data_IF_065421660268
#
_entry.id   IF_065421660268
#
_cell.length_a   1.000
_cell.length_b   1.000
_cell.length_c   1.000
_cell.angle_alpha   90.00
_cell.angle_beta   90.00
_cell.angle_gamma   90.00
#
_symmetry.space_group_name_H-M   'P 1'
#
loop_
_entity.id
_entity.type
_entity.pdbx_description
1 polymer ?
#
# COMPACT_ATOMS: atom_id res chain seq x y z
N UNK A 1 -5.50 18.20 -4.97
CA UNK A 1 -5.63 17.57 -5.83
C UNK A 1 -5.61 16.23 -5.45
N UNK A 2 -6.50 15.46 -6.21
CA UNK A 2 -6.72 14.29 -5.76
C UNK A 2 -5.63 13.13 -6.46
N UNK A 3 -5.13 11.99 -5.81
CA UNK A 3 -4.67 11.69 -6.48
C UNK A 3 -5.13 9.89 -6.79
N UNK A 4 -6.33 9.64 -5.85
CA UNK A 4 -7.20 8.96 -6.13
C UNK A 4 -8.70 9.48 -5.59
N UNK A 5 -9.46 9.38 -6.69
CA UNK A 5 -11.46 9.27 -6.07
C UNK A 5 -11.96 7.62 -6.42
N UNK A 6 -12.22 7.17 -5.71
CA UNK A 6 -13.53 6.24 -5.61
C UNK A 6 -14.71 6.46 -5.69
N UNK A 7 -15.46 5.68 -6.25
CA UNK A 7 -16.99 6.30 -6.54
C UNK A 7 -17.75 5.27 -6.67
N UNK A 8 -18.27 4.90 -5.60
CA UNK A 8 -19.31 3.75 -5.41
C UNK A 8 -19.01 1.93 -6.05
N UNK A 9 -17.37 2.02 -5.36
CA UNK A 9 -17.08 0.63 -6.05
C UNK A 9 -17.37 -0.30 -5.47
N UNK A 10 -17.55 -1.50 -6.19
CA UNK A 10 -18.18 -3.05 -5.53
C UNK A 10 -17.60 -3.92 -6.06
N UNK A 11 -17.30 -4.50 -5.45
CA UNK A 11 -16.71 -6.33 -5.94
C UNK A 11 -17.06 -7.56 -5.12
N UNK A 12 -17.67 -8.44 -6.05
CA UNK A 12 -19.02 -9.61 -5.41
C UNK A 12 -17.89 -10.60 -5.98
N UNK A 13 -17.63 -11.84 -4.89
CA UNK A 13 -16.72 -13.33 -5.52
C UNK A 13 -18.17 -14.17 -4.46
N UNK A 14 -19.04 -14.93 -5.79
CA UNK A 14 -19.58 -15.59 -5.38
C UNK A 14 -20.90 -14.76 -4.18
N UNK A 15 -21.11 -15.54 -3.00
CA UNK A 15 -22.33 -15.14 -2.56
C UNK A 15 -21.85 -13.77 -1.53
N UNK A 16 -20.46 -13.64 -1.70
CA UNK A 16 -19.37 -12.71 -0.49
C UNK A 16 -19.28 -11.30 -1.33
N UNK A 17 -20.05 -10.31 -0.94
CA UNK A 17 -19.78 -8.61 -0.79
C UNK A 17 -18.26 -8.75 -0.24
N UNK A 18 -17.06 -8.39 -1.01
CA UNK A 18 -15.89 -8.10 -0.75
C UNK A 18 -15.52 -6.61 -0.50
N UNK A 19 -16.28 -5.83 -1.38
CA UNK A 19 -16.15 -4.46 -1.37
C UNK A 19 -17.82 -3.94 -1.75
N UNK A 20 -18.17 -3.10 -0.71
CA UNK A 20 -19.67 -2.60 -0.99
C UNK A 20 -19.78 -1.23 -1.12
N UNK A 21 -19.96 -0.67 -2.19
CA UNK A 21 -20.28 1.39 -2.33
C UNK A 21 -19.36 1.61 -1.63
N UNK A 22 -18.00 1.53 -1.93
CA UNK A 22 -16.77 2.03 -1.54
C UNK A 22 -16.61 3.76 -2.17
N UNK A 23 -16.76 4.45 -1.49
CA UNK A 23 -16.45 6.07 -1.96
C UNK A 23 -15.00 6.65 -1.08
N UNK A 24 -14.35 7.07 -1.36
CA UNK A 24 -13.38 7.82 -1.09
C UNK A 24 -12.30 8.02 -1.68
N UNK A 25 -11.26 9.19 -1.30
CA UNK A 25 -10.42 10.33 -2.22
C UNK A 25 -9.48 10.57 -1.23
N UNK A 26 -8.37 10.17 -2.12
CA UNK A 26 -6.69 10.41 -1.39
C UNK A 26 -6.12 11.57 -1.99
N UNK A 27 -5.68 12.49 -1.45
CA UNK A 27 -4.67 13.64 -2.11
C UNK A 27 -3.05 13.11 -2.25
N UNK A 28 -3.07 13.56 -3.51
CA UNK A 28 -1.68 13.70 -3.93
C UNK A 28 -0.28 13.58 -3.19
N UNK A 29 0.12 13.10 -2.35
CA UNK A 29 1.18 12.78 -1.49
C UNK A 29 0.77 12.44 -0.43
N UNK A 30 -0.23 11.84 -0.33
CA UNK A 30 -0.64 11.74 1.32
C UNK A 30 -0.17 10.02 1.25
N UNK A 31 0.03 9.91 2.47
CA UNK A 31 -0.02 8.52 3.35
C UNK A 31 -1.27 7.90 4.15
N UNK A 32 -2.12 7.13 2.98
CA UNK A 32 -3.45 6.84 3.42
C UNK A 32 -3.31 5.75 4.02
N UNK A 33 -4.01 4.95 5.00
CA UNK A 33 -4.18 3.59 5.53
C UNK A 33 -5.24 3.23 5.47
N UNK A 34 -5.75 1.90 4.63
CA UNK A 34 -7.03 1.09 5.07
C UNK A 34 -6.66 0.44 5.86
N UNK A 35 -7.45 0.30 7.30
CA UNK A 35 -7.39 -0.34 8.21
C UNK A 35 -8.44 -1.10 8.70
N UNK A 36 -8.45 -2.26 8.86
CA UNK A 36 -9.72 -3.43 9.45
C UNK A 36 -9.16 -4.66 9.79
N UNK A 37 -9.92 -5.61 10.23
CA UNK A 37 -9.94 -7.14 10.33
C UNK A 37 -9.67 -7.84 9.08
N UNK A 38 -9.20 -8.89 9.23
CA UNK A 38 -9.30 -9.76 7.48
C UNK A 38 -10.48 -10.16 7.75
N UNK A 39 -10.52 -9.69 6.13
CA UNK A 39 -12.13 -10.06 5.24
C UNK A 39 -12.69 -8.94 5.31
N UNK A 40 -11.72 -7.59 5.95
CA UNK A 40 -12.56 -6.00 5.66
C UNK A 40 -12.44 -5.66 4.34
N UNK A 41 -12.37 -6.36 3.72
CA UNK A 41 -11.80 -5.98 1.72
C UNK A 41 -10.51 -5.12 1.27
N UNK A 42 -10.14 -5.36 2.24
CA UNK A 42 -8.10 -4.24 2.21
C UNK A 42 -8.04 -4.58 0.83
N UNK A 43 -7.80 -5.87 0.45
CA UNK A 43 -6.48 -6.41 -0.24
C UNK A 43 -7.39 -6.07 -1.57
N UNK A 44 -8.62 -6.78 -1.63
CA UNK A 44 -9.75 -6.53 -2.38
C UNK A 44 -9.56 -5.33 -3.13
N UNK A 45 -9.66 -4.41 -2.16
CA UNK A 45 -9.57 -2.71 -2.63
C UNK A 45 -8.41 -2.47 -3.40
N UNK A 46 -7.16 -2.99 -2.92
CA UNK A 46 -5.62 -2.71 -3.94
C UNK A 46 -5.66 -3.65 -5.19
N UNK A 47 -6.46 -4.34 -5.33
CA UNK A 47 -6.83 -5.17 -6.53
C UNK A 47 -7.38 -4.79 -7.59
N UNK A 48 -7.96 -3.95 -6.98
CA UNK A 48 -9.31 -3.00 -8.03
C UNK A 48 -8.45 -1.92 -8.72
N UNK A 49 -7.88 -1.38 -7.32
CA UNK A 49 -7.31 0.13 -7.59
C UNK A 49 -6.08 -0.17 -8.44
N UNK A 50 -5.45 -1.17 -8.77
CA UNK A 50 -3.63 -1.88 -8.91
C UNK A 50 -4.64 -2.51 -10.65
N UNK A 51 -5.91 -2.41 -11.22
CA UNK A 51 -6.19 -3.18 -12.36
C UNK A 51 -5.95 -4.84 -12.22
N UNK A 52 -5.72 -5.59 -11.04
CA UNK A 52 -5.58 -6.49 -10.94
C UNK A 52 -7.09 -7.14 -10.94
N UNK A 53 -8.02 -6.68 -10.47
CA UNK A 53 -9.19 -7.46 -10.60
C UNK A 53 -10.27 -6.46 -10.99
N UNK A 54 -11.29 -6.12 -12.09
CA UNK A 54 -11.92 -5.13 -12.41
C UNK A 54 -13.23 -5.49 -11.51
N UNK A 55 -14.04 -4.37 -11.32
CA UNK A 55 -15.08 -3.68 -10.21
C UNK A 55 -15.93 -4.57 -10.88
N UNK A 56 -17.42 -4.89 -10.17
CA UNK A 56 -18.73 -5.10 -10.89
C UNK A 56 -19.44 -4.04 -10.84
N UNK A 57 -19.36 -2.77 -9.83
CA UNK A 57 -19.88 -1.70 -9.86
C UNK A 57 -19.30 -0.22 -9.35
N UNK A 58 -19.24 0.75 -9.57
CA UNK A 58 -18.61 1.85 -9.63
C UNK A 58 -17.40 2.35 -10.25
N UNK A 59 -16.74 3.08 -10.05
CA UNK A 59 -15.24 3.09 -10.98
C UNK A 59 -14.43 3.84 -9.78
N UNK A 60 -13.27 3.81 -10.20
CA UNK A 60 -11.66 4.50 -9.09
C UNK A 60 -11.07 5.76 -10.69
N UNK A 61 -10.56 6.56 -10.11
CA UNK A 61 -9.58 7.68 -10.85
C UNK A 61 -8.46 7.97 -10.10
N UNK A 62 -7.51 7.17 -10.63
CA UNK A 62 -6.27 7.54 -10.58
C UNK A 62 -5.03 8.26 -11.36
N UNK A 63 -4.89 9.42 -10.44
CA UNK A 63 -4.82 11.09 -11.45
C UNK A 63 -5.63 10.99 -12.96
N UNK A 64 -6.76 11.02 -12.61
CA UNK A 64 -7.71 11.09 -13.48
C UNK A 64 -7.98 10.18 -14.66
N UNK A 65 -7.01 9.07 -13.92
CA UNK A 65 -7.38 7.57 -15.35
C UNK A 65 -8.14 6.68 -14.89
N UNK A 66 -9.24 6.15 -15.32
CA UNK A 66 -10.48 5.34 -14.89
C UNK A 66 -9.55 4.20 -14.80
N UNK A 67 -9.88 2.75 -13.05
CA UNK A 67 -9.50 2.11 -13.37
C UNK A 67 -10.25 0.55 -14.51
N UNK A 68 -11.47 1.33 -15.05
CA UNK A 68 -12.21 0.16 -16.03
C UNK A 68 -11.62 0.95 -17.65
N UNK A 69 -11.45 1.92 -17.80
CA UNK A 69 -11.54 1.99 -19.27
C UNK A 69 -9.63 2.71 -19.76
N UNK A 70 -9.29 2.65 -18.88
CA UNK A 70 -7.40 3.36 -19.24
C UNK A 70 -6.63 3.00 -18.21
N UNK A 71 -7.41 1.21 -17.74
CA UNK A 71 -6.46 0.84 -17.26
C UNK A 71 -4.60 0.24 -17.90
N UNK A 72 -4.53 0.35 -18.84
CA UNK A 72 -3.01 0.21 -19.11
C UNK A 72 -2.37 1.49 -18.45
N UNK A 73 -2.79 2.76 -19.20
CA UNK A 73 -2.35 3.87 -18.15
C UNK A 73 -2.15 4.03 -16.78
N UNK A 74 -3.41 3.53 -15.97
CA UNK A 74 -3.22 3.54 -14.37
C UNK A 74 -2.11 2.32 -14.22
N UNK A 75 -2.21 1.59 -14.79
CA UNK A 75 -0.65 0.68 -14.52
C UNK A 75 0.82 1.29 -14.87
N UNK A 76 0.89 2.39 -15.35
CA UNK A 76 2.00 2.97 -15.82
C UNK A 76 2.42 4.01 -14.64
N UNK A 77 1.12 3.94 -14.02
CA UNK A 77 1.44 5.53 -12.86
C UNK A 77 1.46 4.94 -11.51
N UNK A 78 1.46 3.87 -11.16
CA UNK A 78 1.59 2.83 -10.15
C UNK A 78 2.53 2.17 -9.79
N UNK A 79 2.72 1.39 -8.84
CA UNK A 79 3.46 0.17 -8.46
C UNK A 79 2.43 -0.59 -7.25
N UNK A 80 2.50 -1.93 -6.97
CA UNK A 80 2.42 -2.58 -5.76
C UNK A 80 3.57 -3.38 -5.06
N UNK A 81 3.50 -3.36 -3.92
CA UNK A 81 4.15 -3.76 -3.47
C UNK A 81 3.45 -4.94 -2.45
N UNK A 82 3.15 -6.53 -2.74
CA UNK A 82 1.95 -7.38 -2.33
C UNK A 82 2.76 -7.91 -0.54
N UNK A 83 1.62 -8.05 -0.24
CA UNK A 83 1.70 -9.09 1.37
C UNK A 83 2.87 -10.27 1.26
N UNK A 84 2.72 -11.10 0.27
CA UNK A 84 3.78 -11.83 0.03
C UNK A 84 5.08 -11.51 -0.82
N UNK A 85 5.82 -11.43 -0.34
CA UNK A 85 6.99 -10.86 -1.51
C UNK A 85 7.65 -11.28 -2.25
N UNK A 86 7.41 -10.16 -3.36
CA UNK A 86 7.37 -10.78 -4.91
C UNK A 86 8.90 -10.80 -5.44
N UNK A 87 9.85 -11.32 -4.22
CA UNK A 87 11.05 -11.09 -4.98
C UNK A 87 11.35 -12.54 -5.29
N UNK A 88 12.65 -13.25 -6.35
CA UNK A 88 12.91 -14.29 -6.84
C UNK A 88 14.35 -15.01 -5.92
N UNK A 89 13.73 -15.47 -5.19
CA UNK A 89 14.82 -16.20 -4.21
C UNK A 89 15.98 -16.68 -4.43
N UNK A 90 16.13 -17.29 -5.71
CA UNK A 90 17.76 -17.88 -6.52
C UNK A 90 18.22 -16.23 -6.75
N UNK A 91 17.78 -15.35 -7.08
CA UNK A 91 18.88 -13.93 -7.40
C UNK A 91 19.22 -13.17 -6.32
N UNK A 92 20.41 -12.60 -6.32
CA UNK A 92 20.75 -11.71 -5.66
C UNK A 92 19.87 -10.25 -5.50
N UNK A 93 19.86 -9.39 -4.45
CA UNK A 93 19.10 -7.98 -4.63
C UNK A 93 19.45 -7.65 -5.90
N UNK A 94 20.43 -7.59 -6.01
CA UNK A 94 20.72 -6.66 -7.88
C UNK A 94 20.11 -6.85 -8.77
N UNK A 95 20.70 -8.70 -9.37
CA UNK A 95 19.83 -9.25 -10.13
C UNK A 95 18.39 -9.40 -10.17
N UNK A 96 17.25 -8.70 -8.81
CA UNK A 96 16.20 -8.90 -8.58
C UNK A 96 16.04 -7.41 -8.98
N UNK A 97 16.60 -6.31 -8.97
CA UNK A 97 16.39 -5.14 -9.58
C UNK A 97 17.03 -4.94 -10.93
N UNK A 98 17.69 -5.21 -11.52
CA UNK A 98 17.71 -5.52 -12.86
C UNK A 98 17.00 -6.45 -13.78
N UNK A 99 16.10 -7.66 -12.84
CA UNK A 99 15.08 -8.46 -13.85
C UNK A 99 14.09 -6.89 -13.57
N UNK A 100 13.64 -6.75 -12.85
CA UNK A 100 12.19 -5.67 -13.12
C UNK A 100 13.01 -4.47 -13.96
N UNK A 101 13.85 -3.60 -13.68
CA UNK A 101 14.56 -2.75 -15.07
C UNK A 101 13.88 -3.44 -15.82
N UNK A 102 14.25 -4.77 -16.62
CA UNK A 102 14.10 -5.04 -17.79
C UNK A 102 12.93 -5.78 -17.98
N UNK A 103 11.85 -5.72 -17.34
CA UNK A 103 10.54 -5.52 -17.14
C UNK A 103 9.75 -4.56 -17.98
N UNK A 104 10.90 -3.19 -17.26
CA UNK A 104 10.55 -1.82 -17.73
C UNK A 104 11.02 -1.25 -18.94
N UNK A 105 11.37 -2.28 -19.32
CA UNK A 105 12.17 -2.05 -21.04
C UNK A 105 13.73 -0.46 -20.50
N UNK A 106 14.50 -0.84 -19.58
CA UNK A 106 15.08 0.04 -19.02
C UNK A 106 16.75 -0.34 -19.66
N UNK A 107 16.86 0.78 -20.67
CA UNK A 107 18.46 0.37 -20.98
C UNK A 107 19.46 0.62 -19.99
N UNK A 108 20.55 -0.10 -20.45
CA UNK A 108 21.27 -0.76 -19.08
C UNK A 108 21.93 0.88 -18.69
N UNK A 109 22.32 1.79 -19.50
CA UNK A 109 23.03 2.53 -18.34
C UNK A 109 21.61 3.17 -17.39
N UNK A 110 20.52 3.42 -18.12
CA UNK A 110 19.41 3.89 -16.99
C UNK A 110 19.35 2.46 -15.86
N UNK A 111 19.42 1.47 -16.17
CA UNK A 111 19.29 0.46 -15.17
C UNK A 111 20.28 1.01 -14.17
N UNK A 112 21.59 1.03 -14.48
CA UNK A 112 22.75 1.18 -13.12
C UNK A 112 22.21 2.13 -12.42
N UNK A 113 21.93 3.33 -13.17
CA UNK A 113 21.37 4.59 -12.36
C UNK A 113 20.42 4.68 -11.43
N UNK A 114 19.44 3.55 -12.06
CA UNK A 114 18.44 3.35 -10.97
C UNK A 114 18.25 2.68 -10.03
N UNK A 115 19.54 1.55 -10.34
CA UNK A 115 19.45 0.63 -8.99
C UNK A 115 20.63 1.24 -8.12
N UNK A 116 21.40 2.48 -8.51
CA UNK A 116 22.25 2.82 -7.53
C UNK A 116 21.00 3.83 -6.83
N UNK A 117 20.46 4.83 -7.46
CA UNK A 117 19.44 5.54 -6.77
C UNK A 117 18.61 4.53 -5.93
N UNK A 118 17.96 4.18 -6.18
CA UNK A 118 17.24 2.84 -5.20
C UNK A 118 17.50 2.30 -3.99
N UNK A 119 18.99 1.38 -4.24
CA UNK A 119 19.84 1.51 -3.17
C UNK A 119 20.25 2.38 -1.79
N UNK A 120 20.93 3.40 -2.52
CA UNK A 120 21.05 4.10 -1.29
C UNK A 120 19.71 4.73 -0.90
N UNK A 121 18.64 5.13 -1.55
CA UNK A 121 17.51 5.38 -0.87
C UNK A 121 16.92 4.50 0.56
N UNK A 122 16.99 3.30 -0.02
CA UNK A 122 16.58 2.17 0.81
C UNK A 122 17.16 1.55 1.71
N UNK A 123 19.11 1.85 1.81
CA UNK A 123 19.84 1.46 2.68
C UNK A 123 20.28 0.14 2.06
N UNK A 124 20.72 -0.75 0.83
CA UNK A 124 20.21 -2.20 0.48
C UNK A 124 21.59 -2.44 0.17
N UNK A 125 22.79 -1.52 -0.08
CA UNK A 125 24.25 -1.59 -0.06
C UNK A 125 25.08 -2.72 0.51
N UNK A 126 24.74 -3.15 1.56
CA UNK A 126 25.33 -3.88 2.58
C UNK A 126 24.70 -5.66 1.59
N UNK A 127 23.77 -5.57 1.28
CA UNK A 127 23.07 -7.04 0.79
C UNK A 127 23.29 -7.21 -0.57
N UNK A 128 23.30 -6.41 -1.48
CA UNK A 128 23.57 -5.96 -2.96
C UNK A 128 23.62 -6.89 -3.68
N UNK A 129 24.68 -8.28 -2.98
CA UNK A 129 25.36 -9.26 -3.88
C UNK A 129 24.86 -10.39 -3.07
N UNK A 130 23.58 -10.21 -1.90
CA UNK A 130 23.23 -11.39 -0.88
C UNK A 130 21.91 -11.88 -1.96
N UNK A 131 21.86 -13.71 -1.90
CA UNK A 131 20.65 -13.79 -2.41
C UNK A 131 19.48 -13.44 -1.88
N UNK A 132 18.53 -13.46 -2.09
CA UNK A 132 16.83 -12.67 -1.93
C UNK A 132 16.33 -13.71 -0.92
N UNK A 133 16.48 -15.12 -1.34
CA UNK A 133 16.57 -16.09 -0.08
C UNK A 133 16.81 -16.07 1.13
N UNK A 134 18.44 -15.88 1.01
CA UNK A 134 18.67 -15.41 2.20
C UNK A 134 18.61 -14.46 3.09
N UNK A 135 17.94 -13.45 2.78
CA UNK A 135 18.08 -12.41 3.70
C UNK A 135 16.88 -12.44 4.47
N UNK A 136 16.67 -12.07 5.82
CA UNK A 136 15.63 -12.01 6.82
C UNK A 136 14.43 -11.17 5.86
N UNK A 137 12.90 -11.29 6.82
CA UNK A 137 11.82 -10.96 6.15
C UNK A 137 11.72 -9.83 6.14
N UNK A 138 12.53 -8.62 7.19
CA UNK A 138 12.50 -6.93 6.92
C UNK A 138 13.37 -6.64 5.65
N UNK A 139 14.84 -7.73 5.01
CA UNK A 139 15.43 -7.34 3.88
C UNK A 139 14.54 -7.48 3.10
N UNK A 140 13.70 -8.57 2.78
CA UNK A 140 13.09 -9.09 1.86
C UNK A 140 12.02 -7.93 1.55
N UNK A 141 11.51 -7.48 2.56
CA UNK A 141 10.35 -6.62 2.25
C UNK A 141 10.87 -5.37 1.98
N UNK A 142 11.97 -4.95 2.33
CA UNK A 142 12.54 -3.58 1.67
C UNK A 142 12.82 -3.88 0.40
N UNK A 143 13.57 -5.20 0.06
CA UNK A 143 13.67 -5.09 -1.26
C UNK A 143 12.54 -5.41 -2.07
N UNK A 144 11.03 -6.26 -1.75
CA UNK A 144 9.82 -5.65 -2.72
C UNK A 144 9.73 -4.69 -2.96
N UNK A 145 9.99 -3.65 -1.78
CA UNK A 145 9.66 -2.09 -1.69
C UNK A 145 10.33 -1.34 -2.82
N UNK A 146 11.80 -1.55 -3.12
CA UNK A 146 12.66 -1.23 -4.06
C UNK A 146 11.96 -1.51 -5.06
N UNK A 147 12.06 -2.84 -5.74
CA UNK A 147 11.12 -3.62 -6.74
C UNK A 147 9.99 -2.38 -7.19
N UNK A 148 9.66 -2.59 -6.43
CA UNK A 148 7.90 -1.49 -6.50
C UNK A 148 8.36 -0.38 -7.15
N UNK A 149 9.27 0.35 -6.45
CA UNK A 149 9.66 1.76 -6.28
C UNK A 149 10.30 2.18 -8.03
N UNK A 150 11.47 0.90 -8.46
CA UNK A 150 12.09 0.88 -9.74
C UNK A 150 11.24 1.69 -10.85
N UNK A 151 9.96 1.72 -11.23
CA UNK A 151 9.49 2.52 -12.10
C UNK A 151 8.71 3.52 -12.11
N UNK A 152 9.61 4.38 -10.40
CA UNK A 152 8.84 5.44 -10.33
C UNK A 152 7.62 6.03 -10.54
N UNK A 153 6.81 5.33 -9.57
CA UNK A 153 5.35 5.28 -9.16
C UNK A 153 5.07 6.95 -8.95
N UNK A 154 3.90 7.21 -9.07
CA UNK A 154 3.35 8.18 -8.52
C UNK A 154 2.64 7.76 -7.30
N UNK A 155 2.16 6.18 -7.41
CA UNK A 155 0.98 5.99 -6.58
C UNK A 155 1.81 4.40 -6.02
N UNK A 156 1.88 4.20 -4.93
CA UNK A 156 2.30 3.13 -4.14
C UNK A 156 1.63 2.44 -3.17
N UNK A 157 0.98 1.07 -3.46
CA UNK A 157 0.11 0.50 -2.38
C UNK A 157 0.97 -0.47 -2.10
N UNK A 158 0.85 -0.57 -0.66
CA UNK A 158 1.59 -1.72 0.30
C UNK A 158 0.58 -2.51 0.60
N UNK A 159 0.86 -3.83 0.54
CA UNK A 159 -0.28 -4.40 1.27
C UNK A 159 0.26 -5.10 2.71
N UNK A 160 -0.22 -4.95 3.81
CA UNK A 160 0.37 -5.39 5.05
C UNK A 160 2.03 -5.51 4.72
N UNK A 161 2.33 -4.15 4.71
CA UNK A 161 4.10 -4.67 4.64
C UNK A 161 4.76 -5.26 6.03
N UNK A 162 4.61 -5.03 7.57
CA UNK A 162 4.49 -5.12 8.46
C UNK A 162 4.93 -6.21 8.53
N UNK A 163 3.65 -7.45 8.28
CA UNK A 163 3.21 -8.60 8.42
C UNK A 163 4.36 -9.24 8.97
N UNK A 164 4.28 -9.86 10.04
CA UNK A 164 5.06 -11.02 10.37
C UNK A 164 6.86 -10.20 10.61
N UNK A 165 6.95 -9.28 10.11
CA UNK A 165 8.12 -8.70 11.28
C UNK A 165 8.50 -8.51 12.98
N UNK A 166 9.80 -8.52 13.17
CA UNK A 166 10.20 -8.39 14.07
C UNK A 166 10.01 -6.82 14.43
N UNK A 167 10.17 -5.88 15.79
CA UNK A 167 9.56 -5.21 15.99
C UNK A 167 10.78 -4.03 15.57
N UNK A 168 12.18 -4.61 15.80
CA UNK A 168 13.34 -4.04 14.93
C UNK A 168 12.93 -3.66 13.27
N UNK A 169 13.22 -4.36 13.03
CA UNK A 169 12.50 -4.49 11.42
C UNK A 169 11.63 -3.64 10.69
N UNK A 170 10.50 -3.60 11.69
CA UNK A 170 8.94 -2.88 11.62
C UNK A 170 9.58 -1.65 11.91
N UNK A 171 10.13 -1.11 12.91
CA UNK A 171 10.44 0.43 13.15
C UNK A 171 11.74 0.61 11.92
N UNK A 172 12.26 0.10 11.23
CA UNK A 172 13.29 0.57 9.96
C UNK A 172 12.28 0.84 8.90
N UNK A 173 11.23 -0.10 8.68
CA UNK A 173 10.49 0.00 7.61
C UNK A 173 9.43 1.29 8.06
N UNK A 174 8.96 1.42 8.58
CA UNK A 174 8.50 2.54 9.33
C UNK A 174 8.85 3.99 9.03
N UNK A 175 10.73 3.88 9.22
CA UNK A 175 11.18 5.05 8.88
C UNK A 175 11.94 5.05 7.36
N UNK A 176 11.67 4.25 6.78
CA UNK A 176 11.92 4.05 5.77
C UNK A 176 10.57 4.57 4.94
N UNK A 177 9.29 4.13 5.30
CA UNK A 177 7.93 4.05 4.25
C UNK A 177 7.51 6.16 4.69
N UNK A 178 7.75 6.67 6.23
CA UNK A 178 7.76 8.01 5.99
C UNK A 178 8.60 8.58 5.03
N UNK A 179 10.04 8.26 5.23
CA UNK A 179 11.00 9.14 4.01
C UNK A 179 10.29 9.15 2.88
N UNK A 180 9.76 8.34 2.19
CA UNK A 180 8.59 8.48 0.92
C UNK A 180 7.32 8.92 0.82
N UNK A 181 6.79 9.46 2.08
CA UNK A 181 5.63 10.48 2.31
C UNK A 181 6.14 11.87 1.75
N UNK A 182 5.11 12.29 1.17
CA UNK A 182 4.95 13.78 0.30
C UNK A 182 5.73 13.63 -0.79
N UNK A 183 6.77 12.64 -1.44
CA UNK A 183 7.40 12.32 -2.55
C UNK A 183 6.36 11.59 -3.39
N UNK A 184 5.66 10.61 -3.46
CA UNK A 184 4.56 9.58 -3.70
C UNK A 184 3.35 9.53 -2.91
N UNK A 185 2.29 9.70 -3.23
CA UNK A 185 0.74 8.94 -2.52
C UNK A 185 1.34 7.68 -2.30
N UNK A 186 1.02 7.18 -0.85
CA UNK A 186 0.70 5.71 -0.34
C UNK A 186 -0.57 5.25 0.00
N UNK A 187 -0.96 4.50 -0.56
CA UNK A 187 -1.74 3.70 0.15
C UNK A 187 -1.19 2.20 0.53
N UNK A 188 -1.21 2.30 2.40
CA UNK A 188 -1.06 1.15 3.40
C UNK A 188 -2.67 0.43 3.37
N UNK A 189 -2.23 -1.11 3.45
CA UNK A 189 -3.38 -1.66 4.04
C UNK A 189 -2.73 -2.18 5.36
N UNK A 190 -3.49 -2.29 6.40
CA UNK A 190 -3.01 -3.11 7.53
C UNK A 190 -4.00 -3.98 8.29
N UNK A 191 -3.77 -4.34 9.29
CA UNK A 191 -4.78 -4.71 10.64
C UNK A 191 -3.81 -4.53 11.74
N UNK A 192 -2.90 -3.46 11.96
CA UNK A 192 -2.42 -3.18 13.39
C UNK A 192 -2.62 -1.64 13.36
N UNK A 193 -3.18 -1.47 14.56
CA UNK A 193 -3.69 0.04 14.76
C UNK A 193 -2.45 1.05 14.41
N UNK A 194 -1.59 0.61 15.81
CA UNK A 194 -0.15 1.84 15.66
C UNK A 194 0.33 2.07 14.30
N UNK A 195 0.45 0.63 13.47
CA UNK A 195 1.29 1.16 11.93
C UNK A 195 0.15 2.18 11.29
N UNK A 196 -1.41 2.29 11.61
CA UNK A 196 -2.21 3.39 11.08
C UNK A 196 -1.87 4.59 11.47
N UNK A 197 -1.97 4.75 12.82
CA UNK A 197 -1.77 5.72 13.31
C UNK A 197 -0.16 6.40 13.30
N UNK A 198 0.42 6.22 13.56
CA UNK A 198 2.19 6.08 13.28
C UNK A 198 2.27 6.64 11.95
N UNK A 199 1.87 6.20 11.28
CA UNK A 199 2.54 6.77 9.86
C UNK A 199 1.43 7.79 9.07
N UNK A 200 0.01 7.01 9.13
CA UNK A 200 -0.83 8.20 8.16
C UNK A 200 -1.21 9.34 8.25
N UNK A 201 -1.35 10.31 7.09
CA UNK A 201 -2.39 11.52 7.67
C UNK A 201 -3.91 10.81 7.41
N UNK A 202 -4.24 10.32 6.95
CA UNK A 202 -5.75 9.76 7.62
C UNK A 202 -5.97 8.33 7.41
N UNK A 203 -6.82 7.63 8.15
CA UNK A 203 -6.73 6.35 7.73
C UNK A 203 -8.35 5.84 7.75
N UNK A 204 -8.58 5.29 6.75
CA UNK A 204 -10.15 4.51 6.55
C UNK A 204 -10.40 3.21 7.40
N UNK A 205 -11.10 3.31 8.03
CA UNK A 205 -11.85 2.02 9.16
C UNK A 205 -12.62 1.43 8.01
N UNK A 206 -12.16 -0.09 7.38
CA UNK A 206 -13.50 -0.97 6.65
C UNK A 206 -13.70 -1.86 7.54
N UNK A 207 -14.70 -2.46 7.38
CA UNK A 207 -15.49 -3.82 8.28
C UNK A 207 -16.48 -4.22 7.09
N UNK A 208 -16.50 -5.71 6.88
CA UNK A 208 -17.55 -6.22 5.40
C UNK A 208 -17.77 -5.70 4.38
N UNK A 209 -16.21 -5.23 3.98
CA UNK A 209 -16.57 -4.83 2.67
C UNK A 209 -16.90 -2.74 2.56
N UNK A 210 -17.02 -2.36 4.01
CA UNK A 210 -17.82 -1.02 3.52
C UNK A 210 -16.49 -0.39 4.34
N UNK A 211 -16.86 1.07 4.14
CA UNK A 211 -16.27 2.37 4.73
C UNK A 211 -16.94 2.49 6.12
N UNK A 212 -16.64 2.62 7.26
CA UNK A 212 -17.33 2.41 8.45
C UNK A 212 -16.97 4.66 8.82
N UNK A 213 -15.67 4.49 8.49
CA UNK A 213 -15.09 6.15 8.53
C UNK A 213 -13.83 6.28 8.15
N UNK A 214 -13.52 7.65 7.68
CA UNK A 214 -12.34 8.19 7.32
C UNK A 214 -12.29 9.63 8.00
N UNK A 215 -10.76 9.25 8.79
CA UNK A 215 -10.30 10.82 8.89
C UNK A 215 -9.00 11.22 9.36
N UNK A 216 -8.66 11.57 10.29
CA UNK A 216 -6.75 11.79 10.82
C UNK A 216 -7.73 10.49 12.20
N UNK A 217 -5.87 10.22 12.61
CA UNK A 217 -6.58 9.47 13.86
C UNK A 217 -6.90 10.00 15.09
N UNK A 218 -6.86 11.19 15.18
CA UNK A 218 -6.44 12.16 16.11
C UNK A 218 -8.53 12.32 16.24
N UNK A 219 -8.92 12.54 15.09
CA UNK A 219 -10.23 13.10 14.95
C UNK A 219 -11.29 11.81 14.91
N UNK A 220 -10.46 10.61 14.53
CA UNK A 220 -11.13 9.17 14.68
C UNK A 220 -11.38 9.33 16.36
N UNK A 221 -10.45 9.18 17.16
CA UNK A 221 -10.16 9.48 18.47
C UNK A 221 -11.49 10.09 19.39
N UNK A 222 -11.62 11.23 18.78
CA UNK A 222 -12.39 11.97 19.34
C UNK A 222 -13.47 11.63 19.12
N UNK A 223 -14.17 11.65 17.65
CA UNK A 223 -15.55 11.01 17.42
C UNK A 223 -15.95 9.89 18.16
N UNK A 224 -14.84 9.02 18.37
CA UNK A 224 -15.32 7.40 19.28
C UNK A 224 -14.96 7.55 20.71
N UNK A 225 -14.88 9.12 21.27
CA UNK A 225 -14.54 9.45 22.91
C UNK A 225 -13.90 8.42 23.24
N UNK A 226 -12.66 7.91 23.09
CA UNK A 226 -11.45 7.44 23.18
C UNK A 226 -10.57 7.95 23.19
N UNK A 227 -9.94 7.56 24.19
CA UNK A 227 -8.18 8.39 24.50
C UNK A 227 -7.12 7.54 23.56
N UNK A 228 -7.39 6.16 23.41
CA UNK A 228 -6.26 5.61 22.42
C UNK A 228 -7.11 5.06 20.98
N UNK A 229 -6.27 4.64 20.15
CA UNK A 229 -6.90 4.95 18.67
C UNK A 229 -7.11 3.16 18.47
N UNK A 230 -6.51 2.24 19.23
CA UNK A 230 -7.22 1.09 19.57
C UNK A 230 -8.48 1.31 20.21
N UNK A 231 -9.01 1.51 21.29
CA UNK A 231 -10.64 1.84 21.83
C UNK A 231 -11.27 2.57 20.69
N UNK A 232 -10.93 3.28 20.35
CA UNK A 232 -11.77 4.19 18.91
C UNK A 232 -12.38 2.77 17.73
N UNK A 233 -11.12 2.43 17.35
CA UNK A 233 -11.11 0.88 16.46
C UNK A 233 -12.40 0.11 16.98
N UNK A 234 -11.51 -0.28 17.97
CA UNK A 234 -12.66 -1.52 18.56
C UNK A 234 -14.33 -0.91 18.98
N UNK A 235 -14.31 0.48 19.10
CA UNK A 235 -16.03 1.02 19.51
C UNK A 235 -16.91 1.13 18.08
N UNK A 236 -15.97 1.70 17.10
CA UNK A 236 -16.20 1.52 15.56
C UNK A 236 -16.75 0.20 14.57
N UNK A 237 -16.02 -0.39 15.34
CA UNK A 237 -15.95 -1.60 14.64
C UNK A 237 -17.00 -2.58 15.34
N UNK A 238 -17.73 -1.98 16.46
CA UNK A 238 -18.67 -2.92 17.22
C UNK A 238 -20.00 -2.27 17.04
N UNK A 239 -19.91 -0.96 16.45
CA UNK A 239 -21.17 -0.10 16.13
C UNK A 239 -21.66 0.86 17.48
N UNK A 240 -20.90 0.66 18.25
CA UNK A 240 -20.77 1.54 19.71
C UNK A 240 -20.47 3.19 19.35
N UNK A 241 -20.76 3.64 18.11
CA UNK A 241 -20.53 5.14 18.03
C UNK A 241 -21.31 5.00 16.81
N UNK A 242 -22.23 6.51 17.08
CA UNK A 242 -22.96 6.87 16.04
C UNK A 242 -22.27 7.54 15.24
N UNK A 243 -22.08 7.24 13.70
CA UNK A 243 -20.82 8.30 12.53
C UNK A 243 -21.62 9.12 12.18
#
# INVERSE_FOLDING_TARGET
MDAIRIEGLTKRYKDVVAVDELCLQVKKGELFSLLGVNGAGKTTTIKMLSCLTAPDEGDAYLLGKSIRTDAAEVKKLIAVSPQETAVAPGLSVRENLELICGVHGFAKNQTQERIREIVGLLGLDAVLQKRAGKLSGGWQRRLSIAMALISQPQILFLDEPTLGLDVLARAELWDLIRSLKGKITIILTTHYMEEAEALSDRVAIMKNGKLLICDTAAAIREKAGADRFEDAFVRIVRGEVAL
#
